data_IF_389481595946
#
_entry.id   IF_389481595946
#
_cell.length_a   1.000
_cell.length_b   1.000
_cell.length_c   1.000
_cell.angle_alpha   90.00
_cell.angle_beta   90.00
_cell.angle_gamma   90.00
#
_symmetry.space_group_name_H-M   'P 1'
#
loop_
_entity.id
_entity.type
_entity.pdbx_description
1 polymer ?
#
# COMPACT_ATOMS: atom_id res chain seq x y z
N UNK A 1 -17.52 -14.37 6.24
CA UNK A 1 -17.88 -13.64 5.52
C UNK A 1 -19.78 -14.32 5.74
N UNK A 2 -20.71 -13.03 6.50
CA UNK A 2 -21.92 -13.91 6.29
C UNK A 2 -22.96 -13.66 5.13
N UNK A 3 -22.93 -14.33 4.01
CA UNK A 3 -23.85 -13.66 3.36
C UNK A 3 -25.60 -13.05 3.31
N UNK A 4 -25.79 -14.01 4.17
CA UNK A 4 -27.69 -13.21 5.08
C UNK A 4 -27.57 -11.87 5.09
N UNK A 5 -26.33 -11.27 5.09
CA UNK A 5 -26.58 -9.90 5.66
C UNK A 5 -26.77 -9.04 4.87
N UNK A 6 -26.44 -9.18 3.65
CA UNK A 6 -26.58 -8.33 1.98
C UNK A 6 -28.12 -8.69 1.50
N UNK A 7 -28.40 -7.46 1.59
CA UNK A 7 -29.83 -7.29 0.20
C UNK A 7 -29.01 -7.83 -1.03
N UNK A 8 -30.48 -8.64 -1.80
CA UNK A 8 -29.75 -8.93 -3.13
C UNK A 8 -29.26 -8.14 -3.86
N UNK A 9 -29.30 -7.03 -4.17
CA UNK A 9 -29.40 -5.61 -4.45
C UNK A 9 -27.24 -5.48 -4.43
N UNK A 10 -27.04 -5.69 -3.04
CA UNK A 10 -25.68 -5.52 -2.80
C UNK A 10 -25.15 -6.78 -2.96
N UNK A 11 -25.84 -7.59 -2.98
CA UNK A 11 -24.58 -9.29 -3.42
C UNK A 11 -24.86 -8.66 -5.32
N UNK A 12 -25.57 -8.53 -6.06
CA UNK A 12 -25.78 -8.48 -7.19
C UNK A 12 -24.61 -7.23 -7.76
N UNK A 13 -24.23 -6.32 -7.02
CA UNK A 13 -22.87 -5.53 -7.06
C UNK A 13 -22.05 -5.59 -6.91
N UNK A 14 -21.57 -6.53 -5.31
CA UNK A 14 -20.38 -7.26 -5.07
C UNK A 14 -20.04 -8.29 -6.09
N UNK A 15 -20.89 -9.00 -6.74
CA UNK A 15 -20.55 -9.86 -8.26
C UNK A 15 -20.13 -9.12 -8.96
N UNK A 16 -20.61 -7.50 -9.10
CA UNK A 16 -19.84 -6.92 -10.65
C UNK A 16 -18.52 -6.67 -10.44
N UNK A 17 -18.49 -6.15 -8.97
CA UNK A 17 -17.07 -6.02 -8.78
C UNK A 17 -15.73 -6.97 -8.76
N UNK A 18 -16.36 -8.06 -8.30
CA UNK A 18 -15.48 -9.47 -7.84
C UNK A 18 -15.57 -9.77 -9.69
N UNK A 19 -16.43 -9.76 -10.82
CA UNK A 19 -16.44 -10.10 -12.28
C UNK A 19 -15.16 -8.91 -13.17
N UNK A 20 -15.22 -8.14 -12.25
CA UNK A 20 -14.35 -6.53 -13.01
C UNK A 20 -12.95 -7.00 -12.43
N UNK A 21 -12.50 -7.20 -11.01
CA UNK A 21 -11.41 -7.69 -10.24
C UNK A 21 -11.00 -8.84 -11.26
N UNK A 22 -11.61 -9.99 -11.49
CA UNK A 22 -10.98 -10.95 -11.96
C UNK A 22 -10.79 -10.55 -13.51
N UNK A 23 -11.37 -9.78 -13.99
CA UNK A 23 -10.93 -9.30 -15.28
C UNK A 23 -9.71 -8.21 -15.54
N UNK A 24 -9.34 -7.72 -14.89
CA UNK A 24 -8.52 -6.63 -14.49
C UNK A 24 -7.23 -7.50 -14.43
N UNK A 25 -7.64 -8.55 -13.14
CA UNK A 25 -6.49 -9.69 -12.68
C UNK A 25 -5.35 -10.23 -13.87
N UNK A 26 -6.56 -10.56 -14.64
CA UNK A 26 -6.20 -11.20 -15.77
C UNK A 26 -5.40 -10.77 -17.25
N UNK A 27 -5.94 -9.20 -17.33
CA UNK A 27 -5.28 -8.55 -17.98
C UNK A 27 -4.17 -7.55 -17.51
N UNK A 28 -4.52 -6.90 -16.40
CA UNK A 28 -3.36 -6.57 -15.88
C UNK A 28 -2.42 -6.93 -14.50
N UNK A 29 -2.69 -8.22 -14.31
CA UNK A 29 -1.85 -8.81 -12.98
C UNK A 29 -2.07 -8.28 -11.99
N UNK A 30 -0.94 -7.87 -11.51
CA UNK A 30 -0.20 -7.26 -9.91
C UNK A 30 -1.14 -5.52 -9.98
N UNK A 31 -1.35 -5.42 -10.70
CA UNK A 31 -2.29 -3.20 -10.90
C UNK A 31 -3.51 -3.88 -10.48
N UNK A 32 -4.17 -4.92 -10.73
CA UNK A 32 -5.29 -4.90 -10.77
C UNK A 32 -6.37 -4.67 -9.63
N UNK A 33 -5.43 -4.72 -8.47
CA UNK A 33 -5.93 -4.05 -7.13
C UNK A 33 -6.00 -2.43 -6.85
N UNK A 34 -4.46 -1.95 -7.45
CA UNK A 34 -5.00 -0.36 -7.37
C UNK A 34 -5.49 0.11 -8.37
N UNK A 35 -6.06 -0.01 -9.33
CA UNK A 35 -6.50 0.34 -10.40
C UNK A 35 -8.33 -0.01 -9.96
N UNK A 36 -8.96 -0.73 -9.02
CA UNK A 36 -9.93 -1.35 -8.43
C UNK A 36 -10.47 -0.26 -7.58
N UNK A 37 -9.08 -0.08 -6.15
CA UNK A 37 -8.97 0.45 -5.21
C UNK A 37 -9.76 2.13 -5.29
N UNK A 38 -8.83 2.69 -6.33
CA UNK A 38 -9.42 4.26 -7.35
C UNK A 38 -10.45 4.15 -7.46
N UNK A 39 -11.13 2.84 -8.55
CA UNK A 39 -11.98 3.40 -9.28
C UNK A 39 -13.80 3.27 -7.98
N UNK A 40 -13.21 2.39 -6.40
CA UNK A 40 -13.78 2.33 -6.03
C UNK A 40 -14.07 3.55 -4.65
N UNK A 41 -13.07 4.20 -4.34
CA UNK A 41 -12.27 5.48 -3.18
C UNK A 41 -12.47 6.05 -3.99
N UNK A 42 -11.61 6.69 -5.04
CA UNK A 42 -11.11 8.14 -5.68
C UNK A 42 -10.23 7.92 -5.39
N UNK A 43 -9.55 7.33 -4.61
CA UNK A 43 -8.17 7.28 -4.23
C UNK A 43 -7.01 6.78 -4.39
N UNK A 44 -5.42 7.62 -4.39
CA UNK A 44 -4.54 6.64 -4.96
C UNK A 44 -3.94 5.51 -3.67
N UNK A 45 -3.98 4.40 -4.06
CA UNK A 45 -3.38 3.21 -2.91
C UNK A 45 -2.05 3.48 -2.70
N UNK A 46 -1.89 3.42 -1.52
CA UNK A 46 -0.87 4.08 -0.64
C UNK A 46 -0.28 2.47 -0.10
N UNK A 47 0.72 2.02 0.08
CA UNK A 47 1.23 0.61 0.78
C UNK A 47 2.75 1.56 1.14
N UNK A 48 2.76 1.05 2.39
CA UNK A 48 4.28 1.17 3.10
C UNK A 48 4.34 -0.33 4.04
N UNK A 49 5.46 -1.03 3.25
CA UNK A 49 6.17 -2.27 3.54
C UNK A 49 7.40 -2.25 4.24
N UNK A 50 7.11 -2.33 5.39
CA UNK A 50 8.27 -2.51 6.72
C UNK A 50 8.60 -3.22 7.53
N UNK A 51 9.96 -3.55 7.80
CA UNK A 51 10.63 -4.55 8.37
C UNK A 51 10.32 -4.92 9.57
N UNK A 52 9.84 -6.23 10.04
CA UNK A 52 8.97 -6.40 11.92
C UNK A 52 9.51 -5.73 12.86
N UNK A 53 11.01 -5.74 12.71
CA UNK A 53 11.43 -5.08 13.94
C UNK A 53 11.61 -3.46 14.41
N UNK A 54 10.95 -2.77 13.57
CA UNK A 54 11.29 -1.07 13.65
C UNK A 54 9.86 -1.03 14.40
N UNK A 55 9.91 0.29 15.01
CA UNK A 55 9.15 0.88 15.38
C UNK A 55 8.12 1.19 14.82
N UNK A 56 7.19 0.91 14.44
CA UNK A 56 5.89 1.47 13.78
C UNK A 56 5.63 3.02 14.13
N UNK A 57 6.16 3.69 15.54
CA UNK A 57 5.84 4.94 14.84
C UNK A 57 6.88 5.81 14.13
N UNK A 58 8.13 5.02 14.65
CA UNK A 58 9.61 5.78 13.96
C UNK A 58 8.68 5.71 11.83
N UNK A 59 8.71 4.53 11.58
CA UNK A 59 8.03 4.16 10.51
C UNK A 59 6.99 5.29 9.94
N UNK A 60 5.91 5.78 10.49
CA UNK A 60 4.91 6.30 10.38
C UNK A 60 5.80 8.11 10.28
N UNK A 61 6.16 8.08 11.00
CA UNK A 61 7.10 9.72 10.93
C UNK A 61 7.86 9.92 9.30
N UNK A 62 9.28 8.76 9.25
CA UNK A 62 9.76 8.84 8.33
C UNK A 62 8.91 8.69 6.87
N UNK A 63 7.77 7.77 6.48
CA UNK A 63 6.94 7.78 5.78
C UNK A 63 6.41 9.04 5.20
N UNK A 64 5.57 9.88 6.30
CA UNK A 64 5.17 11.07 6.05
C UNK A 64 6.41 12.00 5.71
N UNK A 65 7.45 12.38 5.86
CA UNK A 65 8.57 12.91 5.18
C UNK A 65 9.28 12.91 4.38
N UNK A 66 8.80 11.48 3.73
CA UNK A 66 8.87 10.76 1.97
C UNK A 66 8.15 11.38 1.14
N UNK A 67 7.06 11.06 1.62
CA UNK A 67 5.76 11.81 0.82
C UNK A 67 5.52 12.99 1.22
N UNK A 68 5.88 13.20 1.70
CA UNK A 68 6.04 15.66 1.59
C UNK A 68 7.01 16.06 0.91
N UNK A 69 7.99 15.46 1.00
CA UNK A 69 9.49 15.67 0.76
C UNK A 69 9.77 15.16 -1.04
N UNK A 70 9.41 14.10 -1.50
CA UNK A 70 9.75 12.81 -2.96
C UNK A 70 8.41 13.08 -3.66
N UNK A 71 7.38 12.84 -3.04
CA UNK A 71 5.87 12.75 -3.56
C UNK A 71 5.40 14.34 -3.57
N UNK A 72 5.29 15.16 -2.92
CA UNK A 72 5.44 16.55 -2.81
C UNK A 72 3.18 16.33 -2.13
N UNK A 73 3.32 15.37 -1.71
CA UNK A 73 1.66 15.05 -0.52
C UNK A 73 1.87 15.10 0.73
N UNK A 74 0.69 15.76 0.98
CA UNK A 74 0.19 15.36 2.38
C UNK A 74 -0.48 14.37 2.85
N UNK A 75 0.02 13.17 3.78
CA UNK A 75 -0.76 11.97 3.45
C UNK A 75 -1.35 11.58 4.81
N UNK A 76 -2.19 11.26 5.32
CA UNK A 76 -2.96 10.66 6.38
C UNK A 76 -2.41 9.44 6.67
N UNK A 77 -2.50 9.10 7.98
CA UNK A 77 -1.91 7.57 8.67
C UNK A 77 -2.73 6.40 8.42
N UNK A 78 -4.08 7.29 8.33
CA UNK A 78 -5.35 6.13 8.00
C UNK A 78 -5.67 5.59 6.63
N UNK A 79 -4.89 6.56 5.98
CA UNK A 79 -5.28 6.19 4.42
C UNK A 79 -3.87 5.14 3.63
N UNK A 80 -2.93 5.06 4.66
CA UNK A 80 -1.84 4.30 4.12
C UNK A 80 -2.06 2.74 4.64
N UNK A 81 -1.95 1.43 3.89
CA UNK A 81 -2.11 0.49 4.14
C UNK A 81 -0.23 -0.11 4.76
N UNK A 82 -0.66 -0.13 6.33
CA UNK A 82 0.76 -1.11 6.44
C UNK A 82 0.56 -2.39 6.47
N UNK A 83 2.00 -2.74 6.46
CA UNK A 83 2.40 -3.90 6.03
C UNK A 83 3.62 -4.41 6.69
N UNK A 84 3.75 -5.42 7.14
CA UNK A 84 5.30 -6.03 7.68
C UNK A 84 5.76 -7.17 6.61
N UNK A 85 7.06 -6.97 6.73
CA UNK A 85 7.38 -7.93 5.24
C UNK A 85 8.73 -8.05 5.98
N UNK A 86 8.33 -9.12 6.37
CA UNK A 86 10.24 -10.07 6.73
C UNK A 86 11.14 -10.13 5.55
N UNK A 87 10.50 -10.17 4.22
CA UNK A 87 11.30 -10.36 2.98
C UNK A 87 12.39 -9.28 2.75
N UNK A 88 12.33 -7.95 3.82
CA UNK A 88 12.89 -7.03 3.36
C UNK A 88 14.73 -7.13 3.96
N UNK A 89 15.93 -6.57 3.67
CA UNK A 89 17.19 -6.57 4.09
C UNK A 89 17.09 -5.77 5.94
N UNK A 90 16.30 -4.78 5.45
CA UNK A 90 16.05 -3.78 6.51
C UNK A 90 14.89 -2.49 6.34
N UNK A 91 15.33 -1.29 7.34
CA UNK A 91 13.71 -0.28 7.24
C UNK A 91 12.54 -0.23 6.32
N UNK A 92 11.99 -0.15 5.42
CA UNK A 92 11.10 0.06 4.45
C UNK A 92 11.41 0.69 3.36
N UNK A 93 9.74 0.01 2.72
CA UNK A 93 9.57 0.19 1.11
C UNK A 93 8.56 0.95 0.77
N UNK A 94 7.60 2.41 0.12
CA UNK A 94 7.00 2.68 -0.08
C UNK A 94 6.42 2.62 -1.67
N UNK A 95 5.10 2.52 -1.64
CA UNK A 95 4.25 2.27 -3.00
C UNK A 95 3.33 3.35 -2.86
N UNK A 96 3.69 4.48 -3.81
CA UNK A 96 2.88 5.46 -4.46
C UNK A 96 2.20 4.96 -6.02
N UNK A 97 1.08 4.32 -5.94
CA UNK A 97 0.82 3.88 -7.48
C UNK A 97 1.44 3.28 -8.17
N UNK A 98 2.55 3.99 -9.22
CA UNK A 98 3.14 2.92 -9.77
C UNK A 98 4.35 3.20 -9.52
N UNK A 99 4.94 4.21 -8.59
CA UNK A 99 6.16 4.73 -8.07
C UNK A 99 6.65 4.13 -7.23
N UNK A 100 7.72 3.59 -6.62
CA UNK A 100 8.76 2.80 -5.61
C UNK A 100 9.32 4.01 -4.90
N UNK A 101 9.53 4.23 -3.65
CA UNK A 101 11.14 4.50 -2.59
C UNK A 101 11.45 3.00 -2.32
N UNK A 102 12.45 2.67 -1.88
CA UNK A 102 12.74 1.50 -1.51
C UNK A 102 14.21 2.22 -0.98
N UNK A 103 13.75 2.02 0.74
CA UNK A 103 14.96 2.25 1.53
C UNK A 103 15.44 1.36 2.50
N UNK A 104 14.81 -0.24 2.00
CA UNK A 104 15.29 -1.42 2.53
C UNK A 104 16.79 -1.75 2.19
N UNK A 105 17.52 -1.42 1.51
CA UNK A 105 19.12 -1.66 0.99
C UNK A 105 19.61 -1.59 2.24
N UNK A 106 20.79 -2.31 2.74
CA UNK A 106 22.03 -2.72 3.49
C UNK A 106 22.98 -1.78 3.34
N UNK A 107 22.77 -1.68 1.77
CA UNK A 107 24.05 0.27 2.13
C UNK A 107 23.45 1.31 1.99
N UNK A 108 22.13 1.29 2.75
CA UNK A 108 21.37 2.78 3.28
C UNK A 108 21.71 2.44 5.02
N UNK A 109 21.68 1.25 5.62
CA UNK A 109 21.88 0.84 6.78
C UNK A 109 23.24 1.37 6.85
N UNK A 110 24.05 1.09 6.12
CA UNK A 110 25.37 1.07 6.64
C UNK A 110 25.73 2.68 6.65
N UNK A 111 25.29 3.57 5.50
CA UNK A 111 25.11 4.68 5.64
C UNK A 111 24.63 5.59 6.78
N UNK A 112 23.74 5.41 7.34
CA UNK A 112 22.88 5.92 8.76
C UNK A 112 23.56 5.29 9.68
N UNK A 113 23.84 4.19 10.26
CA UNK A 113 24.95 3.92 11.09
C UNK A 113 26.13 3.95 11.01
N UNK A 114 26.38 5.44 10.47
CA UNK A 114 27.98 5.90 10.13
C UNK A 114 28.21 7.68 10.42
N UNK A 115 26.17 8.18 10.95
CA UNK A 115 26.33 9.24 11.63
C UNK A 115 26.34 9.08 13.42
#
# INVERSE_FOLDING_TARGET
>A
MNLEKYSKAELLELSKILKKFRSLRKNIGKKSSEILHYELTGTQKILVEYFPSLNKEEVQTEAQNIFKDFFWIEINSQDITWKENEILAWWMRLFFWDDMVDLSFESVRNKLGKI
#
